data_IF_461796487902
#
_entry.id   IF_461796487902
#
_cell.length_a   1.000
_cell.length_b   1.000
_cell.length_c   1.000
_cell.angle_alpha   90.00
_cell.angle_beta   90.00
_cell.angle_gamma   90.00
#
_symmetry.space_group_name_H-M   'P 1'
#
loop_
_entity.id
_entity.type
_entity.pdbx_description
1 polymer ?
#
# COMPACT_ATOMS: atom_id res chain seq x y z
N UNK A 1 5.33 -52.93 43.96
CA UNK A 1 6.23 -52.24 44.45
C UNK A 1 7.66 -51.58 43.43
N UNK A 2 7.33 -50.80 42.49
CA UNK A 2 8.56 -50.65 41.60
C UNK A 2 9.50 -49.80 42.76
N UNK A 3 10.57 -50.31 42.57
CA UNK A 3 11.90 -50.15 43.07
C UNK A 3 12.43 -48.70 42.37
N UNK A 4 12.27 -47.36 43.17
CA UNK A 4 12.78 -46.17 42.57
C UNK A 4 14.68 -46.31 42.65
N UNK A 5 14.83 -46.18 41.33
CA UNK A 5 16.47 -45.91 41.12
C UNK A 5 17.65 -45.45 41.45
N UNK A 6 18.05 -45.41 42.56
CA UNK A 6 18.96 -44.31 42.75
C UNK A 6 19.93 -43.91 41.85
N UNK A 7 19.88 -42.54 41.68
CA UNK A 7 20.61 -41.68 40.46
C UNK A 7 22.44 -41.60 41.19
N UNK A 8 22.94 -41.34 40.01
CA UNK A 8 24.62 -41.15 40.44
C UNK A 8 24.92 -39.80 40.58
N UNK A 9 25.94 -39.63 41.01
CA UNK A 9 25.98 -37.89 41.54
C UNK A 9 26.50 -37.46 40.29
N UNK A 10 27.00 -37.95 39.00
CA UNK A 10 27.07 -37.59 37.46
C UNK A 10 25.48 -37.68 36.99
N UNK A 11 24.95 -38.08 37.59
CA UNK A 11 23.11 -38.22 36.43
C UNK A 11 22.14 -36.42 37.35
N UNK A 12 23.16 -36.67 39.11
CA UNK A 12 22.37 -35.23 39.59
C UNK A 12 23.13 -33.90 39.10
N UNK A 13 24.29 -34.18 38.47
CA UNK A 13 25.13 -32.81 38.27
C UNK A 13 24.44 -32.45 36.73
N UNK A 14 24.29 -33.46 36.01
CA UNK A 14 23.58 -33.30 34.62
C UNK A 14 22.25 -32.72 34.70
N UNK A 15 21.55 -33.13 35.35
CA UNK A 15 19.90 -33.15 35.94
C UNK A 15 20.00 -31.12 36.13
N UNK A 16 21.16 -31.14 37.26
CA UNK A 16 21.50 -29.71 37.62
C UNK A 16 21.76 -28.69 37.19
N UNK A 17 22.37 -29.35 35.76
CA UNK A 17 23.18 -27.96 34.69
C UNK A 17 22.00 -27.69 33.80
N UNK A 18 21.22 -29.32 33.18
CA UNK A 18 19.90 -28.86 32.56
C UNK A 18 19.05 -28.13 33.23
N UNK A 19 18.57 -28.04 34.34
CA UNK A 19 17.46 -27.21 34.95
C UNK A 19 18.37 -25.77 34.80
N UNK A 20 19.44 -25.60 35.18
CA UNK A 20 19.80 -24.18 35.00
C UNK A 20 20.08 -23.39 33.89
N UNK A 21 20.08 -24.38 32.36
CA UNK A 21 19.80 -24.25 31.27
C UNK A 21 18.50 -23.69 30.90
N UNK A 22 17.73 -24.64 31.18
CA UNK A 22 16.10 -24.48 31.30
C UNK A 22 15.52 -23.32 31.60
N UNK A 23 16.19 -23.19 33.07
CA UNK A 23 15.75 -21.74 33.91
C UNK A 23 16.58 -20.28 33.12
N UNK A 24 17.50 -20.92 32.95
CA UNK A 24 18.25 -19.12 31.86
C UNK A 24 17.60 -19.00 30.68
N UNK A 25 17.04 -20.11 29.75
CA UNK A 25 16.74 -19.95 28.75
C UNK A 25 15.05 -19.02 29.15
N UNK A 26 14.29 -19.37 30.15
CA UNK A 26 13.14 -19.36 30.75
C UNK A 26 13.62 -17.60 30.70
N UNK A 27 14.15 -17.66 31.75
CA UNK A 27 14.52 -16.01 32.14
C UNK A 27 14.96 -14.82 30.83
N UNK A 28 15.84 -15.56 30.27
CA UNK A 28 15.98 -14.98 28.67
C UNK A 28 14.48 -14.68 28.20
N UNK A 29 13.73 -15.64 27.55
CA UNK A 29 12.51 -15.50 26.85
C UNK A 29 11.66 -14.22 28.21
N UNK A 30 11.85 -14.15 29.21
CA UNK A 30 10.91 -13.53 30.24
C UNK A 30 11.02 -12.41 30.48
N UNK A 31 12.66 -12.16 29.79
CA UNK A 31 13.25 -10.97 29.88
C UNK A 31 13.24 -10.23 28.37
N UNK A 32 13.56 -11.08 27.48
CA UNK A 32 13.39 -10.52 25.91
C UNK A 32 11.47 -10.93 25.82
N UNK A 33 10.81 -10.45 26.59
CA UNK A 33 9.38 -9.81 26.24
C UNK A 33 9.41 -8.97 25.25
N UNK A 34 9.93 -9.29 24.00
CA UNK A 34 9.25 -8.19 23.32
C UNK A 34 7.97 -7.79 23.35
N UNK A 35 7.24 -6.41 24.12
CA UNK A 35 6.02 -6.28 23.97
C UNK A 35 5.62 -5.67 22.93
N UNK A 36 5.44 -6.66 21.89
CA UNK A 36 3.85 -6.42 20.93
C UNK A 36 2.83 -5.47 21.48
N UNK A 37 2.57 -4.71 21.28
CA UNK A 37 1.46 -4.17 21.53
C UNK A 37 0.62 -5.19 21.39
N UNK A 38 0.08 -5.44 22.50
CA UNK A 38 -1.43 -6.61 22.62
C UNK A 38 -2.29 -5.83 21.77
N UNK A 39 -2.49 -6.90 20.79
CA UNK A 39 -3.56 -6.74 19.66
C UNK A 39 -4.56 -5.66 19.70
N UNK A 40 -4.38 -4.41 19.30
CA UNK A 40 -4.76 -3.41 20.15
C UNK A 40 -6.47 -4.09 20.21
N UNK A 41 -7.14 -3.33 21.62
CA UNK A 41 -8.27 -3.45 21.98
C UNK A 41 -9.14 -3.12 20.30
N UNK A 42 -9.68 -4.17 19.88
CA UNK A 42 -10.88 -3.38 19.12
C UNK A 42 -11.55 -2.46 19.69
N UNK A 43 -11.15 -1.13 19.98
CA UNK A 43 -11.80 -0.08 19.75
C UNK A 43 -12.98 0.30 18.80
N UNK A 44 -14.41 -0.26 19.46
CA UNK A 44 -15.95 -0.20 18.92
C UNK A 44 -15.46 1.05 18.33
N UNK A 45 -15.80 1.23 16.79
CA UNK A 45 -15.14 1.78 15.43
C UNK A 45 -16.17 3.05 16.15
N UNK A 46 -15.58 3.97 16.95
CA UNK A 46 -16.66 5.16 17.61
C UNK A 46 -17.30 5.87 16.22
N UNK A 47 -18.94 5.29 16.83
CA UNK A 47 -19.65 5.89 16.18
C UNK A 47 -19.56 7.45 15.55
N UNK A 48 -19.09 7.85 14.67
CA UNK A 48 -18.80 9.03 14.24
C UNK A 48 -20.24 9.76 14.10
N UNK A 49 -20.52 10.90 14.55
CA UNK A 49 -21.90 11.65 15.19
C UNK A 49 -22.50 11.69 13.91
N UNK A 50 -23.77 10.67 13.98
CA UNK A 50 -25.05 11.02 12.65
C UNK A 50 -25.67 12.26 12.68
N UNK A 51 -24.65 13.44 12.60
CA UNK A 51 -25.30 15.21 13.01
C UNK A 51 -25.35 15.01 11.15
N UNK A 52 -26.52 15.33 10.61
CA UNK A 52 -26.42 15.47 9.05
C UNK A 52 -25.94 16.79 8.83
N UNK A 53 -25.38 16.01 8.23
CA UNK A 53 -24.42 17.19 7.30
C UNK A 53 -25.21 18.05 6.32
N UNK A 54 -24.69 18.95 5.95
CA UNK A 54 -24.95 19.91 4.89
C UNK A 54 -25.08 20.36 3.41
N UNK A 55 -23.64 18.76 3.32
CA UNK A 55 -22.55 18.92 1.79
C UNK A 55 -23.61 18.59 0.77
N UNK A 56 -24.75 17.52 1.09
CA UNK A 56 -25.92 17.45 -0.08
C UNK A 56 -27.19 18.64 -0.53
N UNK A 57 -26.90 19.39 0.40
CA UNK A 57 -27.62 20.76 0.36
C UNK A 57 -27.26 21.43 -1.24
N UNK A 58 -25.79 21.37 -1.49
CA UNK A 58 -25.10 22.08 -2.43
C UNK A 58 -25.28 20.86 -3.41
N UNK A 59 -24.83 19.73 -3.08
CA UNK A 59 -23.91 19.00 -4.08
C UNK A 59 -24.92 17.55 -4.43
N UNK A 60 -26.07 17.97 -3.87
CA UNK A 60 -27.64 17.01 -4.16
C UNK A 60 -26.98 15.22 -4.14
N UNK A 61 -28.03 14.63 -4.48
CA UNK A 61 -27.94 13.12 -4.34
C UNK A 61 -26.45 12.32 -5.39
N UNK A 62 -25.34 12.63 -4.38
CA UNK A 62 -24.23 11.01 -4.87
C UNK A 62 -24.66 10.10 -5.01
N UNK A 63 -23.86 9.36 -5.86
CA UNK A 63 -23.96 7.90 -6.14
C UNK A 63 -22.65 7.26 -6.33
N UNK A 64 -22.34 5.86 -6.36
CA UNK A 64 -21.39 5.31 -6.92
C UNK A 64 -20.22 4.71 -5.77
N UNK A 65 -20.62 5.31 -4.35
CA UNK A 65 -20.22 4.54 -3.34
C UNK A 65 -20.18 3.67 -2.75
N UNK A 66 -18.99 2.66 -2.20
CA UNK A 66 -18.97 1.01 -1.89
C UNK A 66 -20.01 1.39 -0.35
N UNK A 67 -20.12 0.33 -0.38
CA UNK A 67 -21.20 -0.01 1.03
C UNK A 67 -20.73 0.11 2.03
N UNK A 68 -19.63 0.14 2.12
CA UNK A 68 -18.92 0.39 3.72
C UNK A 68 -18.44 1.79 3.55
N UNK A 69 -18.34 2.66 2.37
CA UNK A 69 -17.84 4.13 2.22
C UNK A 69 -18.79 4.96 1.94
N UNK A 70 -19.97 4.62 2.18
CA UNK A 70 -21.04 5.54 1.88
C UNK A 70 -21.25 6.66 2.76
N UNK A 71 -21.76 7.91 2.16
CA UNK A 71 -21.74 9.05 3.38
C UNK A 71 -22.96 9.13 4.23
N UNK A 72 -23.77 8.17 3.64
CA UNK A 72 -25.32 7.70 4.62
C UNK A 72 -25.01 6.76 6.07
N UNK A 73 -23.63 6.22 6.01
CA UNK A 73 -23.42 5.30 7.27
C UNK A 73 -22.47 6.07 7.46
N UNK A 74 -21.06 6.89 7.17
CA UNK A 74 -20.39 8.04 8.01
C UNK A 74 -20.13 8.96 7.83
N UNK A 75 -20.72 9.52 6.59
CA UNK A 75 -20.28 11.46 6.53
C UNK A 75 -19.36 10.91 5.26
N UNK A 76 -19.42 12.51 4.60
CA UNK A 76 -18.98 12.95 3.97
C UNK A 76 -17.07 13.52 4.74
N UNK A 77 -17.39 14.13 5.60
CA UNK A 77 -16.30 14.71 6.97
C UNK A 77 -15.12 13.33 7.11
N UNK A 78 -16.13 12.73 7.30
CA UNK A 78 -15.19 11.65 7.38
C UNK A 78 -14.02 11.40 6.85
N UNK A 79 -14.08 11.55 5.09
CA UNK A 79 -13.31 11.46 4.05
C UNK A 79 -12.62 12.40 4.09
N UNK A 80 -13.69 13.67 3.78
CA UNK A 80 -13.11 15.06 2.84
C UNK A 80 -12.66 15.73 4.30
N UNK A 81 -13.13 15.66 5.50
CA UNK A 81 -13.04 16.72 6.76
C UNK A 81 -13.75 17.93 6.01
N UNK A 82 -13.25 18.97 6.41
CA UNK A 82 -14.12 20.56 6.48
C UNK A 82 -15.51 20.95 7.16
N UNK A 83 -16.22 21.39 7.37
CA UNK A 83 -17.80 22.03 8.57
C UNK A 83 -18.50 21.64 7.69
N UNK A 84 -18.95 20.00 7.92
CA UNK A 84 -20.27 19.33 7.60
C UNK A 84 -21.57 20.41 8.62
N UNK A 85 -21.31 20.96 9.21
CA UNK A 85 -22.39 22.06 9.82
C UNK A 85 -22.95 23.56 9.39
N UNK A 86 -21.99 23.37 8.26
CA UNK A 86 -22.37 25.56 7.76
C UNK A 86 -22.94 24.83 6.19
N UNK A 87 -24.29 25.56 5.94
CA UNK A 87 -24.56 25.67 4.61
C UNK A 87 -23.94 27.10 3.99
N UNK A 88 -22.88 27.70 4.00
CA UNK A 88 -22.44 28.66 3.20
C UNK A 88 -21.10 27.76 2.65
N UNK A 89 -20.92 28.00 1.65
CA UNK A 89 -19.79 27.34 0.98
C UNK A 89 -18.49 27.72 1.24
N UNK A 90 -18.05 28.84 1.76
CA UNK A 90 -16.54 29.18 2.01
C UNK A 90 -16.21 28.36 3.36
N UNK A 91 -17.50 28.59 4.39
CA UNK A 91 -17.33 27.61 5.75
C UNK A 91 -17.81 26.68 5.62
N UNK A 92 -18.41 25.80 4.92
CA UNK A 92 -18.41 24.52 4.98
C UNK A 92 -17.21 23.59 4.07
N UNK A 93 -16.34 24.41 3.00
CA UNK A 93 -15.37 23.72 2.77
C UNK A 93 -13.84 24.28 3.61
N UNK A 94 -13.85 25.18 4.37
CA UNK A 94 -12.94 25.18 5.53
C UNK A 94 -12.02 24.37 5.63
N UNK A 95 -10.56 24.32 5.55
CA UNK A 95 -9.58 23.08 6.05
C UNK A 95 -10.24 21.39 5.42
N UNK A 96 -11.40 21.19 4.32
CA UNK A 96 -12.08 20.60 3.49
C UNK A 96 -11.07 20.00 2.78
N UNK A 97 -10.21 18.50 2.49
CA UNK A 97 -9.38 17.95 1.58
C UNK A 97 -10.20 17.43 0.45
N UNK A 98 -9.51 17.35 -0.90
CA UNK A 98 -9.97 17.39 -1.93
C UNK A 98 -10.07 16.07 -2.39
N UNK A 99 -8.77 15.22 -2.05
CA UNK A 99 -8.23 13.88 -2.54
C UNK A 99 -8.22 12.69 -1.07
N UNK A 100 -8.94 12.50 -0.05
CA UNK A 100 -8.72 12.02 0.91
C UNK A 100 -8.25 10.40 0.67
N UNK A 101 -6.79 10.16 1.42
CA UNK A 101 -6.31 9.18 1.51
C UNK A 101 -4.53 8.98 1.10
N UNK A 102 -4.27 9.92 0.66
CA UNK A 102 -2.76 10.15 0.67
C UNK A 102 -2.61 10.05 1.78
N UNK A 103 -1.03 9.02 2.08
CA UNK A 103 -0.38 9.45 3.49
C UNK A 103 -0.30 10.16 4.82
N UNK A 104 0.03 11.48 3.88
CA UNK A 104 -0.01 12.69 4.49
C UNK A 104 -1.46 13.21 5.16
N UNK A 105 -2.41 12.54 4.87
CA UNK A 105 -4.12 12.84 5.63
C UNK A 105 -4.92 11.63 5.85
N UNK A 106 -4.24 10.39 5.98
CA UNK A 106 -4.69 9.01 6.11
C UNK A 106 -4.72 8.99 7.83
N UNK A 107 -4.03 9.67 8.65
CA UNK A 107 -4.16 9.74 10.20
C UNK A 107 -5.56 10.32 10.15
N UNK A 108 -5.71 11.65 9.54
CA UNK A 108 -7.19 12.68 9.61
C UNK A 108 -8.34 12.09 9.41
N UNK A 109 -7.72 10.70 8.51
CA UNK A 109 -9.39 10.26 7.56
C UNK A 109 -9.91 9.18 7.74
N UNK A 110 -8.77 8.13 7.01
CA UNK A 110 -8.77 6.48 6.55
C UNK A 110 -8.19 5.83 7.73
N UNK A 111 -7.24 6.42 9.02
CA UNK A 111 -6.42 5.57 9.89
C UNK A 111 -7.43 6.18 11.22
N UNK A 112 -8.66 6.83 11.44
CA UNK A 112 -9.34 6.81 12.05
C UNK A 112 -10.14 5.47 12.31
N UNK A 113 -10.76 4.83 11.36
CA UNK A 113 -11.40 3.69 11.23
C UNK A 113 -10.04 2.31 10.90
N UNK A 114 -9.13 2.45 10.29
CA UNK A 114 -8.36 1.85 9.69
C UNK A 114 -6.80 1.87 10.22
N UNK A 115 -6.54 2.17 11.76
CA UNK A 115 -5.25 2.17 12.00
C UNK A 115 -4.38 1.11 12.29
N UNK A 116 -4.84 0.26 12.12
CA UNK A 116 -3.98 -0.87 12.41
C UNK A 116 -3.32 -1.03 11.01
N UNK A 117 -3.71 -0.80 9.63
CA UNK A 117 -3.53 -0.80 8.21
C UNK A 117 -2.70 0.43 7.46
N UNK A 118 -2.92 1.61 8.47
CA UNK A 118 -2.29 2.63 8.52
C UNK A 118 -1.27 2.43 9.45
N UNK A 119 -0.94 2.00 10.44
CA UNK A 119 0.51 1.50 11.26
C UNK A 119 1.06 0.72 10.31
N UNK A 120 0.35 -0.57 9.23
CA UNK A 120 1.60 -1.08 8.38
C UNK A 120 2.09 -0.86 7.56
N UNK A 121 1.39 -0.17 6.47
CA UNK A 121 1.00 0.59 5.35
C UNK A 121 2.53 1.83 5.48
N UNK A 122 2.74 2.43 6.81
CA UNK A 122 3.97 3.43 7.04
C UNK A 122 5.24 2.40 7.15
N UNK A 123 5.35 1.33 8.36
CA UNK A 123 6.53 0.91 8.31
C UNK A 123 6.43 0.07 6.74
N UNK A 124 6.06 -0.55 5.64
CA UNK A 124 6.07 -1.32 4.92
C UNK A 124 7.37 -0.86 4.07
N UNK A 125 7.64 -1.86 3.43
CA UNK A 125 8.72 -1.82 2.30
C UNK A 125 8.87 -0.67 0.61
N UNK A 126 7.07 -0.91 0.97
CA UNK A 126 6.64 -0.86 -0.55
C UNK A 126 6.39 0.78 -0.54
N UNK A 127 6.62 1.37 1.25
CA UNK A 127 5.96 2.87 1.58
C UNK A 127 7.73 3.29 1.49
N UNK A 128 8.16 2.78 2.82
CA UNK A 128 9.63 3.06 3.06
C UNK A 128 10.45 3.44 2.05
N UNK A 129 11.22 2.15 1.30
CA UNK A 129 11.63 1.70 0.55
C UNK A 129 13.20 2.00 1.06
N UNK A 130 13.37 1.28 2.25
CA UNK A 130 14.40 1.32 3.04
C UNK A 130 15.53 1.02 2.53
N UNK A 131 15.48 -0.74 2.34
CA UNK A 131 16.41 -1.30 1.24
C UNK A 131 17.30 -0.39 0.62
N UNK A 132 16.17 0.35 -0.85
CA UNK A 132 16.71 0.58 -1.94
C UNK A 132 17.38 1.70 -1.62
N UNK A 133 17.22 2.99 -0.24
CA UNK A 133 18.05 3.85 -0.04
C UNK A 133 18.97 3.29 1.13
N UNK A 134 19.05 2.49 1.32
CA UNK A 134 20.25 1.71 2.49
C UNK A 134 21.67 1.21 1.06
N UNK A 135 21.43 0.53 0.26
CA UNK A 135 21.98 0.10 -0.36
C UNK A 135 22.69 1.87 -1.58
N UNK A 136 21.68 2.21 -1.56
CA UNK A 136 21.88 3.69 -2.26
C UNK A 136 23.30 4.37 -2.02
N UNK A 137 23.04 4.15 -0.40
CA UNK A 137 23.95 5.34 0.59
C UNK A 137 25.19 4.61 1.12
N UNK A 138 25.08 3.43 0.74
CA UNK A 138 26.16 2.20 0.88
C UNK A 138 27.21 2.49 -0.47
N UNK A 139 26.25 2.49 -1.72
CA UNK A 139 27.33 2.80 -2.81
C UNK A 139 27.64 3.60 -2.99
N UNK A 140 27.25 4.88 -2.32
CA UNK A 140 27.71 6.28 -2.79
C UNK A 140 28.78 6.42 -1.59
N UNK A 141 28.97 5.82 -0.39
CA UNK A 141 29.90 5.86 0.28
C UNK A 141 29.27 6.72 1.72
N UNK A 142 27.99 7.04 1.42
CA UNK A 142 27.65 7.17 2.40
C UNK A 142 26.91 6.90 3.66
N UNK A 143 27.39 5.20 3.78
CA UNK A 143 26.69 4.68 4.80
C UNK A 143 27.71 3.58 4.69
N UNK A 144 27.93 2.61 5.73
CA UNK A 144 29.57 2.13 6.14
C UNK A 144 28.96 0.59 5.27
N UNK A 145 27.46 0.72 5.78
CA UNK A 145 26.82 -0.53 5.47
C UNK A 145 25.21 -1.16 4.40
N UNK A 146 25.11 -1.72 3.90
CA UNK A 146 23.76 -1.58 3.11
C UNK A 146 22.62 -2.28 4.08
N UNK A 147 23.15 -2.54 5.18
CA UNK A 147 21.68 -3.05 6.07
C UNK A 147 21.41 -1.89 7.37
N UNK A 148 21.15 -0.54 7.25
CA UNK A 148 20.64 0.33 7.67
C UNK A 148 18.78 0.35 7.52
N UNK A 149 18.43 1.01 8.19
CA UNK A 149 16.84 1.20 8.05
C UNK A 149 17.08 2.76 8.07
N UNK A 150 16.29 3.38 6.62
CA UNK A 150 16.08 4.27 6.46
C UNK A 150 14.35 4.86 5.86
N UNK A 151 13.82 5.72 5.93
CA UNK A 151 12.93 6.03 5.06
C UNK A 151 13.24 7.18 3.47
N UNK A 152 12.21 6.58 2.77
CA UNK A 152 12.27 7.81 1.79
C UNK A 152 11.76 9.17 1.16
N UNK A 153 11.09 8.76 3.11
CA UNK A 153 10.66 10.79 2.83
C UNK A 153 11.69 11.27 3.57
N UNK A 154 12.61 11.15 4.35
CA UNK A 154 13.63 11.14 5.00
C UNK A 154 14.74 11.84 4.46
N UNK A 155 15.16 12.13 3.03
CA UNK A 155 16.31 12.28 1.97
C UNK A 155 16.60 13.85 1.98
N UNK A 156 17.32 13.57 2.78
CA UNK A 156 18.68 14.89 2.17
C UNK A 156 18.75 15.39 1.13
N UNK A 157 19.80 15.76 1.09
CA UNK A 157 20.75 16.77 -0.33
C UNK A 157 21.73 16.48 -0.66
N UNK A 158 22.15 14.96 0.14
CA UNK A 158 23.29 14.24 -0.32
C UNK A 158 23.37 14.28 -1.40
N UNK A 159 24.54 13.24 -2.80
CA UNK A 159 24.60 12.81 -3.90
C UNK A 159 23.49 11.61 -3.63
N UNK A 160 23.55 10.35 -2.51
CA UNK A 160 22.44 9.73 -2.68
C UNK A 160 21.24 9.66 -2.49
N UNK A 161 20.82 10.74 -1.83
CA UNK A 161 19.43 11.23 -2.02
C UNK A 161 19.05 12.29 -2.92
N UNK A 162 19.69 12.98 -3.53
CA UNK A 162 20.04 13.50 -4.65
C UNK A 162 18.76 12.40 -5.75
N UNK A 163 20.25 11.27 -6.11
CA UNK A 163 19.77 10.32 -7.32
C UNK A 163 18.50 9.17 -6.74
N UNK A 164 17.99 9.78 -5.70
CA UNK A 164 16.97 8.48 -4.77
C UNK A 164 15.78 9.50 -5.14
N UNK A 165 15.61 10.99 -5.27
CA UNK A 165 14.82 12.21 -5.54
C UNK A 165 14.52 11.86 -6.67
N UNK A 166 15.34 11.84 -7.75
CA UNK A 166 15.68 12.41 -8.83
C UNK A 166 14.78 11.41 -9.85
N UNK A 167 14.54 9.88 -9.18
CA UNK A 167 14.34 8.85 -10.09
C UNK A 167 13.10 8.33 -9.65
N UNK A 168 13.06 8.25 -7.95
CA UNK A 168 12.14 7.25 -7.23
C UNK A 168 11.20 8.09 -6.18
N UNK A 169 12.19 9.00 -5.43
CA UNK A 169 11.14 9.73 -4.55
C UNK A 169 9.41 10.90 -4.95
N UNK A 170 10.03 11.28 -5.88
CA UNK A 170 8.94 11.86 -6.88
C UNK A 170 7.39 11.59 -6.87
N UNK A 171 8.18 10.09 -6.56
CA UNK A 171 6.21 9.40 -7.63
C UNK A 171 6.34 7.94 -6.59
N UNK A 172 6.80 8.05 -5.90
CA UNK A 172 6.74 6.46 -4.83
C UNK A 172 5.22 6.70 -3.94
N UNK A 173 5.43 5.76 -3.63
CA UNK A 173 3.91 5.32 -3.23
C UNK A 173 3.55 6.56 -2.07
N UNK A 174 4.28 6.92 -1.24
CA UNK A 174 3.87 7.87 -0.13
C UNK A 174 3.76 9.24 -0.77
N UNK A 175 4.01 9.72 -2.32
CA UNK A 175 3.80 11.12 -2.66
C UNK A 175 2.30 11.43 -2.90
N UNK A 176 2.09 12.61 -2.90
CA UNK A 176 0.96 13.28 -2.81
C UNK A 176 0.05 13.14 -4.35
N UNK A 177 -1.04 12.30 -4.07
CA UNK A 177 -1.83 12.05 -5.81
C UNK A 177 -2.38 13.61 -5.38
N UNK A 178 -2.15 14.47 -6.56
CA UNK A 178 -2.91 16.06 -6.37
C UNK A 178 -3.69 16.25 -7.96
N UNK A 179 -3.79 15.20 -8.98
CA UNK A 179 -4.41 15.23 -9.59
C UNK A 179 -5.81 14.02 -9.59
N UNK A 180 -7.06 14.38 -9.59
CA UNK A 180 -8.71 13.54 -9.76
C UNK A 180 -8.34 12.78 -10.52
N UNK A 181 -8.79 11.72 -10.94
CA UNK A 181 -9.06 10.68 -11.39
C UNK A 181 -8.38 9.36 -10.84
N UNK A 182 -8.26 8.34 -11.99
CA UNK A 182 -7.69 6.67 -11.87
C UNK A 182 -5.89 7.05 -11.46
N UNK A 183 -5.98 5.63 -11.04
CA UNK A 183 -4.31 5.74 -10.97
C UNK A 183 -3.75 5.02 -12.38
N UNK A 184 -3.07 5.56 -12.98
CA UNK A 184 -2.26 5.63 -14.07
C UNK A 184 -1.17 5.76 -13.90
N UNK A 185 -0.48 5.22 -14.85
CA UNK A 185 1.28 5.04 -15.20
C UNK A 185 1.50 6.45 -14.96
N UNK A 186 1.05 7.77 -15.49
CA UNK A 186 0.97 9.32 -14.78
C UNK A 186 0.71 9.74 -13.31
N UNK A 187 -0.21 9.34 -13.21
CA UNK A 187 -0.95 9.13 -11.81
C UNK A 187 -0.65 8.86 -10.85
N UNK A 188 0.60 8.97 -9.93
CA UNK A 188 1.47 8.06 -9.18
C UNK A 188 1.11 8.76 -7.80
N UNK A 189 1.60 7.96 -6.72
CA UNK A 189 1.40 8.35 -5.14
C UNK A 189 -0.35 7.58 -4.60
N UNK A 190 -0.37 8.41 -3.89
CA UNK A 190 -1.74 8.33 -3.27
C UNK A 190 -1.91 7.91 -2.26
N UNK A 191 -0.80 7.35 -1.51
CA UNK A 191 -0.90 6.11 -0.13
C UNK A 191 -1.91 5.28 -0.52
N UNK A 192 -3.18 5.27 0.26
CA UNK A 192 -4.28 3.89 -0.01
C UNK A 192 -4.84 4.46 -1.00
N UNK A 193 -4.83 5.62 -1.58
CA UNK A 193 -5.57 6.06 -3.11
C UNK A 193 -5.06 4.99 -4.37
N UNK A 194 -3.99 4.82 -3.80
CA UNK A 194 -3.04 3.88 -5.11
C UNK A 194 -3.06 2.95 -4.93
N UNK A 195 -4.41 1.62 -4.55
CA UNK A 195 -5.02 0.49 -4.44
C UNK A 195 -6.23 0.82 -4.40
N UNK A 196 -6.92 1.66 -3.50
CA UNK A 196 -8.40 1.68 -2.84
C UNK A 196 -8.77 2.41 -3.96
N UNK A 197 -8.18 3.38 -4.75
CA UNK A 197 -9.44 4.28 -5.42
C UNK A 197 -10.06 3.66 -6.93
N UNK A 198 -11.44 3.26 -7.22
CA UNK A 198 -11.79 2.64 -8.38
C UNK A 198 -12.86 4.03 -8.99
N UNK A 199 -12.26 4.21 -9.95
CA UNK A 199 -13.58 5.07 -11.39
C UNK A 199 -14.38 3.68 -12.18
N UNK A 200 -15.40 3.79 -11.94
CA UNK A 200 -16.79 3.41 -12.88
C UNK A 200 -16.46 4.43 -14.42
N UNK A 201 -17.03 3.73 -15.17
CA UNK A 201 -16.95 4.52 -16.48
C UNK A 201 -17.81 5.75 -16.59
N UNK A 202 -18.82 5.85 -15.77
CA UNK A 202 -19.90 6.82 -15.29
C UNK A 202 -19.11 8.15 -14.76
N UNK A 203 -18.57 7.40 -13.55
CA UNK A 203 -17.03 8.66 -12.61
C UNK A 203 -16.49 9.20 -14.00
N UNK A 204 -15.66 8.22 -14.60
CA UNK A 204 -15.17 9.04 -15.16
C UNK A 204 -15.22 9.78 -16.28
N UNK A 205 -16.28 9.60 -17.13
CA UNK A 205 -17.29 10.50 -17.85
C UNK A 205 -17.76 11.74 -17.47
N UNK A 206 -17.84 11.24 -16.23
CA UNK A 206 -18.30 13.01 -15.45
C UNK A 206 -16.87 13.98 -14.64
N UNK A 207 -15.93 13.03 -14.23
CA UNK A 207 -14.85 14.07 -14.01
C UNK A 207 -14.51 14.59 -15.14
N UNK A 208 -14.54 13.88 -16.44
CA UNK A 208 -14.06 14.80 -17.72
C UNK A 208 -15.21 15.70 -18.15
N UNK A 209 -16.33 15.66 -17.94
CA UNK A 209 -17.28 16.86 -17.98
C UNK A 209 -17.49 17.78 -16.87
N UNK A 210 -16.79 17.79 -15.55
CA UNK A 210 -16.40 18.67 -14.59
C UNK A 210 -15.29 19.15 -15.00
N UNK A 211 -14.14 19.09 -15.60
CA UNK A 211 -12.71 19.39 -15.86
C UNK A 211 -13.07 20.44 -16.69
N UNK A 212 -14.04 19.82 -17.78
CA UNK A 212 -14.05 20.23 -19.15
C UNK A 212 -15.16 22.19 -19.16
N UNK A 213 -15.98 21.50 -17.96
CA UNK A 213 -16.49 22.50 -17.78
C UNK A 213 -16.00 24.09 -16.76
N UNK A 214 -14.53 23.86 -16.26
CA UNK A 214 -13.65 24.94 -15.69
C UNK A 214 -14.73 24.52 -13.97
N UNK A 215 -14.54 23.42 -13.55
CA UNK A 215 -15.40 23.15 -12.49
C UNK A 215 -16.32 23.31 -11.85
N UNK A 216 -17.44 23.59 -12.55
CA UNK A 216 -18.58 24.55 -12.57
C UNK A 216 -19.98 23.44 -12.56
N UNK A 217 -19.88 22.17 -13.35
CA UNK A 217 -20.51 21.17 -13.86
C UNK A 217 -20.73 20.07 -12.94
N UNK A 218 -21.01 19.86 -11.59
CA UNK A 218 -20.54 18.92 -10.32
C UNK A 218 -20.69 17.22 -10.57
N UNK A 219 -20.18 16.26 -10.67
CA UNK A 219 -20.08 15.09 -10.93
C UNK A 219 -21.69 14.56 -9.69
N UNK A 220 -22.12 13.78 -10.53
CA UNK A 220 -23.49 13.17 -9.59
C UNK A 220 -23.11 11.59 -9.22
N UNK A 221 -21.88 10.96 -9.63
CA UNK A 221 -20.86 9.86 -9.28
C UNK A 221 -19.76 10.13 -8.80
N UNK A 222 -19.89 9.78 -7.61
CA UNK A 222 -18.39 9.04 -6.91
C UNK A 222 -18.00 8.55 -7.05
N UNK A 223 -16.06 8.22 -7.05
CA UNK A 223 -14.93 7.25 -6.93
C UNK A 223 -15.49 6.20 -6.11
N UNK A 224 -15.65 4.91 -6.10
CA UNK A 224 -15.26 4.45 -4.91
C UNK A 224 -14.40 4.17 -4.51
N UNK A 225 -14.52 3.84 -2.98
CA UNK A 225 -12.62 3.35 -2.31
C UNK A 225 -13.20 1.66 -1.48
N UNK A 226 -13.06 1.12 -2.07
CA UNK A 226 -12.97 -0.44 -1.44
C UNK A 226 -11.81 -1.26 -1.47
N UNK A 227 -11.50 -2.44 -1.88
CA UNK A 227 -10.83 -3.63 -1.78
C UNK A 227 -10.75 -3.98 -2.96
N UNK A 228 -11.34 -3.58 -3.95
CA UNK A 228 -11.41 -4.28 -5.55
C UNK A 228 -10.22 -3.88 -6.02
N UNK A 229 -9.17 -4.75 -5.57
CA UNK A 229 -7.44 -3.91 -6.21
C UNK A 229 -7.34 -5.15 -7.52
N UNK A 230 -7.56 -4.24 -8.93
CA UNK A 230 -6.76 -5.17 -9.93
C UNK A 230 -5.54 -5.11 -10.21
N UNK A 231 -5.14 -5.93 -10.82
CA UNK A 231 -3.42 -5.26 -11.52
C UNK A 231 -3.22 -4.12 -12.26
N UNK A 232 -3.75 -3.32 -12.63
CA UNK A 232 -3.91 -1.71 -13.16
C UNK A 232 -3.50 -0.95 -11.70
N UNK A 233 -4.20 -1.06 -10.61
CA UNK A 233 -3.40 -0.76 -10.03
C UNK A 233 -2.00 -0.57 -9.89
N UNK A 234 -1.18 -1.15 -9.62
CA UNK A 234 0.05 -2.12 -9.35
C UNK A 234 0.68 -1.71 -10.88
N UNK A 235 0.14 -2.05 -11.99
CA UNK A 235 1.16 -1.49 -13.42
C UNK A 235 0.66 0.33 -13.20
N UNK A 236 0.27 1.04 -12.67
CA UNK A 236 0.57 2.39 -12.26
C UNK A 236 1.89 2.80 -12.38
N UNK A 237 2.73 1.89 -11.50
CA UNK A 237 4.03 2.01 -11.01
C UNK A 237 4.97 1.12 -11.31
N UNK A 238 4.43 -0.21 -11.55
CA UNK A 238 4.94 -1.08 -11.92
C UNK A 238 4.88 -1.41 -13.52
N UNK A 239 5.06 -0.21 -14.17
CA UNK A 239 4.71 -0.37 -15.70
C UNK A 239 6.20 0.13 -16.76
N UNK A 240 7.26 0.19 -16.17
CA UNK A 240 8.43 0.52 -17.18
C UNK A 240 9.29 -0.57 -16.79
N UNK A 241 10.16 -0.89 -18.05
CA UNK A 241 11.73 -1.93 -18.16
C UNK A 241 11.38 -2.68 -17.84
N UNK A 242 10.39 -3.98 -18.16
CA UNK A 242 10.41 -5.18 -17.76
C UNK A 242 10.14 -5.21 -16.22
N UNK A 243 9.82 -4.29 -15.50
CA UNK A 243 9.01 -4.40 -14.14
C UNK A 243 7.86 -5.08 -14.16
N UNK A 244 7.76 -5.96 -12.59
CA UNK A 244 6.61 -7.01 -12.43
C UNK A 244 5.42 -7.25 -13.74
N UNK A 245 4.74 -6.16 -13.14
CA UNK A 245 3.52 -5.53 -13.93
C UNK A 245 3.68 -6.00 -15.68
N UNK A 246 4.18 -5.60 -15.76
CA UNK A 246 4.57 -5.78 -17.53
C UNK A 246 4.91 -7.32 -17.61
N UNK A 247 6.15 -8.20 -17.22
CA UNK A 247 6.27 -8.80 -17.50
C UNK A 247 4.88 -9.99 -16.84
N UNK A 248 4.42 -9.81 -15.70
CA UNK A 248 3.55 -10.51 -14.98
C UNK A 248 2.18 -10.74 -16.47
N UNK A 249 2.08 -9.30 -17.10
CA UNK A 249 0.64 -9.63 -18.19
C UNK A 249 1.03 -9.97 -19.22
N UNK A 250 2.70 -10.35 -19.81
CA UNK A 250 2.92 -10.89 -21.06
C UNK A 250 3.74 -9.50 -21.87
N UNK A 251 3.47 -8.08 -21.18
CA UNK A 251 4.44 -7.19 -22.17
C UNK A 251 5.76 -6.67 -21.83
N UNK A 252 6.46 -6.45 -23.01
CA UNK A 252 7.81 -5.92 -23.51
C UNK A 252 7.95 -4.65 -23.49
N UNK A 253 8.89 -3.65 -23.16
CA UNK A 253 9.05 -2.66 -23.89
C UNK A 253 9.98 -2.76 -24.68
N UNK A 254 9.66 -1.54 -25.72
CA UNK A 254 10.14 -1.86 -26.71
C UNK A 254 10.99 -0.77 -27.23
N UNK A 255 11.53 -0.44 -28.32
CA UNK A 255 12.85 0.92 -28.48
C UNK A 255 11.78 1.59 -29.51
N UNK A 256 10.19 1.47 -30.22
CA UNK A 256 9.99 1.47 -30.82
C UNK A 256 9.04 2.84 -30.49
N UNK A 257 8.95 3.94 -31.43
CA UNK A 257 7.93 4.89 -31.17
C UNK A 257 6.75 4.72 -31.67
N UNK A 258 5.35 5.40 -31.02
CA UNK A 258 4.32 5.36 -31.38
C UNK A 258 4.11 5.77 -32.68
N UNK A 259 4.42 6.51 -33.39
CA UNK A 259 4.42 6.52 -35.26
C UNK A 259 5.35 5.44 -35.95
N UNK A 260 5.98 4.90 -35.28
CA UNK A 260 6.78 3.84 -36.22
C UNK A 260 6.64 2.35 -35.61
N UNK A 261 5.21 2.29 -34.56
CA UNK A 261 4.74 1.11 -34.27
C UNK A 261 3.94 0.54 -35.57
N UNK A 262 4.19 -1.19 -35.58
CA UNK A 262 3.83 -1.94 -36.49
C UNK A 262 2.06 -1.64 -36.24
N UNK A 263 1.18 -1.72 -36.95
CA UNK A 263 0.04 -1.91 -36.70
C UNK A 263 -0.85 -3.59 -36.81
N UNK A 264 0.08 -4.44 -36.46
CA UNK A 264 -0.16 -5.82 -35.86
C UNK A 264 -0.64 -6.18 -34.94
N UNK A 265 -1.42 -6.92 -34.37
CA UNK A 265 -1.88 -8.19 -33.62
C UNK A 265 -0.52 -7.66 -32.17
N UNK A 266 -0.63 -7.51 -31.22
CA UNK A 266 0.20 -7.36 -29.84
C UNK A 266 1.25 -6.39 -29.61
N UNK A 267 0.68 -5.18 -30.28
CA UNK A 267 1.68 -4.25 -30.32
C UNK A 267 0.79 -3.50 -29.42
N UNK A 268 0.91 -2.38 -28.19
CA UNK A 268 0.29 -1.77 -27.47
C UNK A 268 0.68 -0.32 -26.97
N UNK A 269 0.62 0.86 -27.02
CA UNK A 269 0.78 2.06 -26.54
C UNK A 269 0.29 2.31 -25.15
N UNK A 270 1.30 2.22 -24.39
CA UNK A 270 0.41 2.86 -22.81
C UNK A 270 -0.02 4.41 -22.41
N UNK A 271 0.02 4.94 -21.73
CA UNK A 271 -0.29 6.06 -21.81
C UNK A 271 1.18 7.08 -21.77
N UNK A 272 1.97 6.74 -21.45
CA UNK A 272 3.56 7.46 -21.23
C UNK A 272 3.90 7.20 -22.27
N UNK A 273 3.21 6.82 -23.34
CA UNK A 273 3.54 7.16 -24.73
C UNK A 273 4.57 6.02 -25.41
N UNK A 274 4.85 5.25 -24.04
CA UNK A 274 6.03 3.87 -24.91
C UNK A 274 4.78 2.92 -25.54
N UNK A 275 5.83 2.28 -26.32
CA UNK A 275 5.84 0.95 -27.27
C UNK A 275 6.03 -0.40 -26.44
N UNK A 276 4.59 -1.23 -26.05
CA UNK A 276 5.29 -2.49 -25.62
C UNK A 276 4.54 -3.53 -27.11
N UNK A 277 5.66 -4.89 -26.43
CA UNK A 277 5.12 -5.65 -27.85
C UNK A 277 4.34 -7.16 -26.51
N UNK A 278 3.91 -7.74 -27.28
CA UNK A 278 3.38 -8.91 -26.20
C UNK A 278 3.54 -10.12 -26.32
N UNK A 279 4.70 -10.88 -25.37
CA UNK A 279 5.22 -12.15 -25.46
C UNK A 279 4.91 -13.27 -24.51
N UNK A 280 2.90 -13.09 -24.55
CA UNK A 280 2.82 -14.20 -23.49
C UNK A 280 2.70 -13.68 -22.09
N UNK A 281 2.04 -14.17 -21.32
CA UNK A 281 1.63 -14.08 -19.68
C UNK A 281 2.22 -15.08 -18.81
N UNK A 282 2.34 -14.71 -17.63
CA UNK A 282 2.89 -15.76 -16.94
C UNK A 282 1.74 -17.23 -16.88
N UNK A 283 2.07 -17.83 -15.95
CA UNK A 283 1.28 -18.99 -16.31
C UNK A 283 0.08 -19.21 -15.24
N UNK A 284 0.35 -17.66 -14.46
CA UNK A 284 -0.12 -17.87 -13.02
C UNK A 284 -1.14 -16.52 -13.44
N UNK A 285 -0.91 -15.43 -14.37
CA UNK A 285 -1.70 -14.33 -15.00
C UNK A 285 -2.72 -15.40 -16.05
N UNK A 286 -2.40 -15.86 -16.86
CA UNK A 286 -3.09 -17.21 -17.55
C UNK A 286 -4.40 -17.89 -16.85
N UNK A 287 -4.00 -18.22 -15.47
CA UNK A 287 -4.92 -18.87 -14.94
C UNK A 287 -6.03 -18.04 -14.02
N UNK A 288 -6.24 -16.58 -14.28
CA UNK A 288 -6.37 -15.49 -13.88
C UNK A 288 -6.42 -15.54 -12.29
N UNK A 289 -5.30 -15.88 -11.92
CA UNK A 289 -4.62 -15.17 -10.74
C UNK A 289 -4.21 -13.30 -10.74
N UNK A 290 -4.30 -12.66 -10.10
CA UNK A 290 -4.18 -11.10 -9.81
C UNK A 290 -2.40 -11.30 -9.37
N UNK A 291 -2.08 -9.67 -8.98
CA UNK A 291 -0.73 -9.18 -8.10
C UNK A 291 -1.01 -9.82 -7.20
N UNK A 292 -2.53 -9.49 -6.18
CA UNK A 292 -2.59 -9.66 -5.04
C UNK A 292 -2.80 -10.87 -4.74
N UNK A 293 -3.00 -11.58 -5.40
CA UNK A 293 -3.07 -13.50 -5.23
C UNK A 293 -1.89 -13.96 -4.40
N UNK A 294 -0.64 -13.34 -4.78
CA UNK A 294 0.56 -13.32 -4.49
C UNK A 294 0.97 -12.47 -3.54
N UNK A 295 1.02 -11.26 -3.84
CA UNK A 295 1.22 -9.92 -3.12
C UNK A 295 0.22 -9.62 -2.34
N UNK A 296 -0.22 -10.01 -0.94
CA UNK A 296 -1.03 -9.99 -0.27
C UNK A 296 -1.42 -8.40 0.54
N UNK A 297 -2.13 -8.43 0.76
CA UNK A 297 -2.03 -6.86 2.22
C UNK A 297 -1.46 -6.93 3.22
N UNK A 298 -0.43 -8.02 3.61
CA UNK A 298 0.46 -8.42 4.90
C UNK A 298 1.62 -8.47 3.96
N UNK A 299 2.23 -8.34 2.93
CA UNK A 299 3.39 -7.69 1.97
C UNK A 299 2.86 -6.45 1.64
N UNK A 300 2.41 -6.27 0.84
CA UNK A 300 2.44 -4.60 0.24
C UNK A 300 2.05 -3.87 1.14
N UNK A 301 1.08 -3.75 2.10
CA UNK A 301 0.78 -2.76 3.25
C UNK A 301 1.78 -3.44 4.65
N UNK A 302 2.23 -4.21 4.27
CA UNK A 302 3.62 -4.76 5.06
C UNK A 302 2.29 -5.32 7.06
N UNK A 303 2.90 -6.37 7.62
CA UNK A 303 2.67 -6.97 8.59
C UNK A 303 3.26 -6.12 9.93
N UNK A 304 3.34 -5.04 9.61
CA UNK A 304 3.59 -3.97 10.65
C UNK A 304 5.33 -4.28 11.53
N UNK A 305 5.59 -5.23 11.05
CA UNK A 305 7.47 -5.53 11.43
C UNK A 305 8.05 -4.35 10.48
N UNK A 306 9.51 -4.23 10.88
CA UNK A 306 10.14 -3.61 10.06
C UNK A 306 11.06 -5.15 9.24
N UNK A 307 11.56 -5.02 8.47
CA UNK A 307 12.05 -6.05 7.57
C UNK A 307 13.46 -5.64 7.02
N UNK A 308 15.06 -6.13 7.05
CA UNK A 308 15.94 -5.13 6.71
C UNK A 308 15.65 -5.75 5.03
N UNK A 309 15.56 -6.48 4.64
CA UNK A 309 15.46 -7.14 3.60
C UNK A 309 14.19 -7.70 2.87
N UNK A 310 13.77 -7.60 1.67
CA UNK A 310 12.43 -8.20 0.85
C UNK A 310 12.44 -9.16 1.38
N UNK A 311 13.11 -10.49 1.37
CA UNK A 311 13.39 -11.73 1.51
C UNK A 311 12.69 -12.45 2.66
N UNK A 312 12.89 -11.25 4.04
CA UNK A 312 12.48 -11.46 5.37
C UNK A 312 10.81 -11.20 5.35
N UNK A 313 10.28 -10.05 4.45
CA UNK A 313 8.82 -9.69 4.24
C UNK A 313 8.75 -10.84 3.50
N UNK A 314 8.60 -11.99 2.79
CA UNK A 314 7.89 -13.14 2.18
C UNK A 314 6.88 -13.67 3.02
N UNK A 315 5.58 -13.87 2.65
CA UNK A 315 4.37 -14.34 3.70
C UNK A 315 3.40 -15.57 2.74
N UNK A 316 3.75 -15.37 1.54
CA UNK A 316 3.42 -16.42 0.22
C UNK A 316 4.58 -17.18 -0.53
N UNK A 317 4.78 -18.12 -0.50
CA UNK A 317 5.76 -18.98 -1.55
C UNK A 317 4.78 -20.06 -2.29
N UNK A 318 5.57 -20.12 -3.05
CA UNK A 318 5.64 -21.54 -4.16
C UNK A 318 4.94 -22.68 -3.37
N UNK A 319 5.24 -22.90 -2.14
CA UNK A 319 4.93 -24.45 -1.65
C UNK A 319 3.79 -24.60 -0.77
N UNK A 320 3.03 -23.26 -0.88
CA UNK A 320 1.69 -22.82 -0.26
C UNK A 320 1.06 -23.29 -0.98
N UNK A 321 0.89 -23.19 -2.36
CA UNK A 321 -0.25 -23.79 -3.49
C UNK A 321 0.38 -24.65 -4.55
N UNK A 322 1.39 -25.50 -4.80
CA UNK A 322 2.51 -26.13 -4.97
C UNK A 322 3.25 -27.18 -4.49
N UNK A 323 2.49 -28.00 -3.93
CA UNK A 323 3.11 -29.44 -3.32
C UNK A 323 4.09 -30.22 -3.78
N UNK A 324 5.47 -30.45 -3.54
CA UNK A 324 6.37 -31.53 -3.86
C UNK A 324 6.28 -32.99 -3.97
N UNK A 325 5.60 -33.50 -5.28
CA UNK A 325 4.53 -35.48 -5.07
C UNK A 325 3.84 -35.22 -6.01
N UNK A 326 3.29 -34.45 -6.80
CA UNK A 326 2.52 -34.59 -7.96
C UNK A 326 3.11 -33.93 -9.43
#
# INVERSE_FOLDING_TARGET
MKRLRKLSVKEYVFFSILLLLVLGFVLIRSLNKVTYPATGNFSEVSKTSNAKESCLACHGQITGFSQFHNPENIGCISCHLGNGSSSDKDLAHEGMILIPGNLKDAEATCGKCHSNELFKIQHSLMTTNSGLVAVDKFVFGEADSPDYHYNIEDLGYSAADKHMRDLCANCHLGADKKDYGKITQLSRGGGCNACHLNYSQEAEEQLDAYLESGKTKLPAIHPTTNIDVTDEHCFGCHSRSSRISTNYMGWSETLLDETTMPKEDGFKVFDDKRVYEFHGEDVHHARGMSCIDCHSSHEVMGDGKLHLHAEDAVSLQCSDCHYRGK
#
